data_IF_456139149073
#
_entry.id   IF_456139149073
#
_cell.length_a   1.000
_cell.length_b   1.000
_cell.length_c   1.000
_cell.angle_alpha   90.00
_cell.angle_beta   90.00
_cell.angle_gamma   90.00
#
_symmetry.space_group_name_H-M   'P 1'
#
loop_
_entity.id
_entity.type
_entity.pdbx_description
1 polymer ?
#
# COMPACT_ATOMS: atom_id res chain seq x y z
N UNK A 1 16.58 5.87 -18.22
CA UNK A 1 16.66 4.76 -17.06
C UNK A 1 15.46 3.43 -17.08
N UNK A 2 15.72 2.32 -17.68
CA UNK A 2 14.85 1.30 -17.99
C UNK A 2 14.69 0.35 -16.77
N UNK A 3 13.57 0.91 -16.41
CA UNK A 3 12.43 -0.16 -15.35
C UNK A 3 12.37 -1.24 -15.74
N UNK A 4 12.63 -2.37 -14.68
CA UNK A 4 12.02 -3.38 -15.90
C UNK A 4 11.06 -3.43 -15.36
N UNK A 5 10.72 -4.66 -16.65
CA UNK A 5 9.03 -4.20 -16.53
C UNK A 5 7.93 -4.99 -15.60
N UNK A 6 9.02 -6.19 -14.88
CA UNK A 6 8.00 -6.26 -13.50
C UNK A 6 8.11 -5.39 -12.27
N UNK A 7 9.40 -4.11 -12.24
CA UNK A 7 8.94 -3.38 -11.16
C UNK A 7 8.00 -1.91 -11.34
N UNK A 8 7.80 -1.76 -12.70
CA UNK A 8 6.49 -0.98 -13.28
C UNK A 8 5.30 -1.46 -12.49
N UNK A 9 5.34 -2.39 -12.52
CA UNK A 9 3.72 -2.92 -12.42
C UNK A 9 3.40 -3.57 -11.03
N UNK A 10 4.74 -3.50 -10.35
CA UNK A 10 4.82 -3.92 -9.02
C UNK A 10 4.76 -2.10 -8.14
N UNK A 11 4.99 -1.68 -8.43
CA UNK A 11 4.72 -0.20 -8.47
C UNK A 11 3.50 0.64 -8.02
N UNK A 12 3.07 -0.03 -9.50
CA UNK A 12 1.41 0.78 -9.57
C UNK A 12 0.26 0.10 -8.59
N UNK A 13 0.77 -1.63 -8.25
CA UNK A 13 0.06 -1.75 -7.11
C UNK A 13 0.36 -1.48 -6.11
N UNK A 14 1.37 -1.34 -5.66
CA UNK A 14 1.62 -0.80 -4.45
C UNK A 14 1.00 0.64 -3.75
N UNK A 15 0.98 1.91 -4.57
CA UNK A 15 1.38 3.00 -4.83
C UNK A 15 -0.62 2.88 -4.44
N UNK A 16 -1.27 2.24 -6.00
CA UNK A 16 -2.95 2.03 -5.65
C UNK A 16 -3.12 1.13 -4.34
N UNK A 17 -2.51 0.05 -3.95
CA UNK A 17 -3.06 -0.29 -2.75
C UNK A 17 -3.08 1.25 -0.96
N UNK A 18 -1.64 1.33 -1.33
CA UNK A 18 -1.46 2.80 -0.27
C UNK A 18 -2.29 4.13 -0.15
N UNK A 19 -2.69 4.25 -1.71
CA UNK A 19 -3.95 5.39 -1.68
C UNK A 19 -5.59 4.84 -1.48
N UNK A 20 -5.69 3.59 -1.82
CA UNK A 20 -7.13 2.95 -1.16
C UNK A 20 -7.13 2.89 0.70
N UNK A 21 -5.83 2.33 1.15
CA UNK A 21 -5.78 2.33 2.69
C UNK A 21 -5.98 3.74 3.30
N UNK A 22 -5.13 4.88 2.63
CA UNK A 22 -5.68 6.26 2.73
C UNK A 22 -6.35 6.65 2.96
N UNK A 23 -7.32 6.29 2.03
CA UNK A 23 -8.31 7.37 1.46
C UNK A 23 -9.48 6.36 2.59
N UNK A 24 -9.16 5.09 3.46
CA UNK A 24 -10.01 4.45 3.86
C UNK A 24 -9.72 5.15 5.54
N UNK A 25 -8.29 5.22 5.66
CA UNK A 25 -7.51 5.71 7.13
C UNK A 25 -8.36 7.12 7.75
N UNK A 26 -8.02 8.31 6.59
CA UNK A 26 -8.25 9.70 6.62
C UNK A 26 -7.03 10.15 6.20
N UNK A 27 -7.32 11.35 6.98
CA UNK A 27 -6.49 12.66 6.59
C UNK A 27 -5.15 12.36 8.03
N UNK A 28 -5.69 11.74 8.81
CA UNK A 28 -5.12 11.91 10.17
C UNK A 28 -5.15 10.80 10.87
N UNK A 29 -4.96 9.26 10.09
CA UNK A 29 -5.83 8.44 11.37
C UNK A 29 -4.69 7.86 12.52
N UNK A 30 -5.48 7.20 13.29
CA UNK A 30 -4.87 6.74 14.45
C UNK A 30 -4.54 5.23 13.84
N UNK A 31 -4.12 4.28 14.77
CA UNK A 31 -3.92 3.21 14.91
C UNK A 31 -4.72 2.08 14.60
N UNK A 32 -5.91 2.37 14.50
CA UNK A 32 -6.49 1.67 15.02
C UNK A 32 -7.76 1.95 13.35
N UNK A 33 -7.96 3.12 13.06
CA UNK A 33 -8.09 3.32 11.54
C UNK A 33 -6.98 2.89 10.59
N UNK A 34 -5.81 2.66 10.93
CA UNK A 34 -4.71 2.07 10.16
C UNK A 34 -4.82 0.70 10.00
N UNK A 35 -5.40 0.23 10.71
CA UNK A 35 -5.49 -1.58 11.24
C UNK A 35 -6.72 -1.71 10.58
N UNK A 36 -7.75 -1.11 10.78
CA UNK A 36 -9.37 -1.06 9.96
C UNK A 36 -8.76 -0.85 8.43
N UNK A 37 -8.04 -0.34 7.84
CA UNK A 37 -8.03 0.23 6.40
C UNK A 37 -7.12 -1.03 5.75
N UNK A 38 -5.86 -1.59 6.73
CA UNK A 38 -5.02 -2.79 6.22
C UNK A 38 -6.11 -3.83 5.86
N UNK A 39 -6.94 -4.30 6.80
CA UNK A 39 -7.63 -5.31 7.16
C UNK A 39 -8.97 -5.47 5.91
N UNK A 40 -9.99 -4.33 5.89
CA UNK A 40 -10.49 -3.72 4.70
C UNK A 40 -10.41 -4.04 3.37
N UNK A 41 -9.58 -2.96 3.08
CA UNK A 41 -9.09 -1.78 1.80
C UNK A 41 -9.06 -3.08 0.34
N UNK A 42 -8.13 -4.48 1.20
CA UNK A 42 -7.91 -5.07 -0.15
C UNK A 42 -9.68 -5.71 -0.37
N UNK A 43 -10.22 -5.74 0.27
CA UNK A 43 -11.95 -6.25 -0.42
C UNK A 43 -12.33 -4.91 -1.15
N UNK A 44 -12.09 -3.80 -1.47
CA UNK A 44 -12.63 -3.16 -2.47
C UNK A 44 -12.07 -2.77 -4.05
N UNK A 45 -11.05 -3.56 -3.97
CA UNK A 45 -10.04 -3.95 -5.20
C UNK A 45 -10.23 -5.11 -5.92
N UNK A 46 -11.45 -5.74 -5.71
CA UNK A 46 -12.02 -7.45 -6.43
C UNK A 46 -11.36 -8.48 -6.33
N UNK A 47 -11.67 -9.54 -6.91
CA UNK A 47 -11.31 -10.56 -6.36
C UNK A 47 -9.62 -10.94 -6.84
N UNK A 48 -9.28 -10.48 -8.45
CA UNK A 48 -7.87 -11.07 -8.57
C UNK A 48 -6.77 -9.69 -7.64
N UNK A 49 -7.50 -8.67 -7.75
CA UNK A 49 -5.98 -7.70 -7.18
C UNK A 49 -6.42 -7.49 -5.28
N UNK A 50 -7.45 -7.92 -5.13
CA UNK A 50 -7.55 -8.24 -3.49
C UNK A 50 -6.44 -9.59 -2.85
N UNK A 51 -6.40 -10.80 -3.96
CA UNK A 51 -5.54 -11.69 -3.49
C UNK A 51 -4.34 -10.84 -3.53
N UNK A 52 -3.75 -10.27 -4.40
CA UNK A 52 -2.23 -9.46 -4.33
C UNK A 52 -2.29 -8.37 -3.23
N UNK A 53 -2.75 -7.62 -3.21
CA UNK A 53 -3.23 -7.00 -2.24
C UNK A 53 -2.99 -7.54 -0.94
N UNK A 54 -3.58 -8.31 -0.32
CA UNK A 54 -3.55 -9.61 0.61
C UNK A 54 -2.23 -9.83 1.06
N UNK A 55 -1.48 -10.15 0.14
CA UNK A 55 -0.45 -10.52 -0.01
C UNK A 55 0.91 -9.18 0.76
N UNK A 56 0.57 -8.66 0.07
CA UNK A 56 1.43 -7.14 0.10
C UNK A 56 1.04 -6.55 1.63
N UNK A 57 -0.07 -6.67 2.37
CA UNK A 57 -0.21 -5.90 3.08
C UNK A 57 -0.13 -6.95 4.43
N UNK A 58 0.32 -8.26 3.96
CA UNK A 58 0.65 -9.16 5.14
C UNK A 58 2.12 -9.66 5.11
N UNK A 59 2.29 -9.36 3.95
CA UNK A 59 3.96 -9.10 3.57
C UNK A 59 4.81 -7.62 4.40
N UNK A 60 4.35 -6.74 4.34
CA UNK A 60 4.85 -5.12 4.56
C UNK A 60 3.65 -4.50 5.78
N UNK A 61 3.62 -5.18 6.14
CA UNK A 61 2.40 -4.53 7.34
C UNK A 61 2.86 -3.52 8.28
N UNK A 62 4.03 -3.39 9.09
CA UNK A 62 4.38 -2.83 9.98
C UNK A 62 4.85 -1.57 9.26
N UNK A 63 5.61 -1.81 8.03
CA UNK A 63 5.93 -0.69 6.87
C UNK A 63 4.82 -0.12 6.78
N UNK A 64 3.49 -0.32 5.83
CA UNK A 64 2.56 0.31 5.36
C UNK A 64 1.66 0.88 6.74
N UNK A 65 1.50 0.31 7.92
CA UNK A 65 1.51 0.87 8.71
C UNK A 65 2.02 2.37 9.46
N UNK A 66 3.30 2.61 9.35
CA UNK A 66 4.24 3.49 9.43
C UNK A 66 4.02 4.48 8.34
N UNK A 67 4.12 3.98 7.11
CA UNK A 67 3.45 4.91 5.83
C UNK A 67 2.23 5.47 6.10
N UNK A 68 1.48 5.06 6.75
CA UNK A 68 0.01 5.60 6.79
C UNK A 68 -0.23 6.62 8.09
N UNK A 69 0.53 6.35 9.05
CA UNK A 69 0.29 6.98 10.58
C UNK A 69 1.11 8.21 10.14
N UNK A 70 2.27 8.30 9.12
CA UNK A 70 3.26 9.14 9.02
C UNK A 70 2.65 9.95 7.67
N UNK A 71 1.57 10.07 7.17
CA UNK A 71 1.00 10.68 5.99
C UNK A 71 2.21 10.44 4.54
N UNK A 72 3.01 9.48 4.71
CA UNK A 72 3.92 8.97 3.72
C UNK A 72 3.18 8.82 2.24
N UNK A 73 3.58 9.70 1.54
CA UNK A 73 2.92 9.94 -0.08
C UNK A 73 3.79 8.45 -0.17
N UNK A 74 2.28 7.94 -1.66
CA UNK A 74 2.62 6.43 -1.79
C UNK A 74 3.26 6.01 -2.36
N UNK A 75 3.93 6.76 -3.45
CA UNK A 75 5.12 6.36 -4.22
C UNK A 75 6.81 6.49 -3.23
N UNK A 76 6.26 6.32 -2.32
CA UNK A 76 7.55 7.11 -1.02
C UNK A 76 7.58 5.31 -0.40
N UNK A 77 6.60 5.22 0.36
CA UNK A 77 6.52 3.88 0.90
C UNK A 77 6.17 2.62 -0.18
N UNK A 78 6.14 2.72 -1.18
CA UNK A 78 6.53 1.90 -2.04
C UNK A 78 8.08 2.05 -2.92
N UNK A 79 8.60 3.00 -2.31
CA UNK A 79 10.43 2.69 -2.90
C UNK A 79 10.80 2.32 -1.60
N UNK A 80 10.21 2.82 -0.37
CA UNK A 80 10.80 1.98 0.87
C UNK A 80 11.06 0.61 0.74
N UNK A 81 9.65 -0.01 0.67
CA UNK A 81 9.71 -1.84 0.41
C UNK A 81 10.52 -2.18 -0.48
N UNK A 82 10.76 -1.41 -1.84
CA UNK A 82 11.45 -2.11 -2.96
C UNK A 82 10.70 -2.39 -4.18
N UNK A 83 9.35 -1.75 -4.34
CA UNK A 83 8.59 -2.21 -4.91
C UNK A 83 8.12 -1.24 -5.99
N UNK A 84 8.93 0.33 -5.84
CA UNK A 84 8.76 1.12 -6.31
C UNK A 84 10.43 1.60 -6.92
N UNK A 85 10.56 2.17 -8.10
CA UNK A 85 12.24 2.64 -8.07
C UNK A 85 12.31 3.68 -7.15
N UNK A 86 13.59 3.99 -6.34
CA UNK A 86 13.96 4.84 -5.69
C UNK A 86 13.84 6.33 -6.56
#
# INVERSE_FOLDING_TARGET
>A
GMVAPGKGKKCKLCTKILEQMKAMAGENPDEAAVEAALAKGCRGLGRSLGRACKRLVRKYREELTEALLGAEPPRTACGTIGLCPA
#
